data_IF_571510255871
#
_entry.id   IF_571510255871
#
_cell.length_a   1.000
_cell.length_b   1.000
_cell.length_c   1.000
_cell.angle_alpha   90.00
_cell.angle_beta   90.00
_cell.angle_gamma   90.00
#
_symmetry.space_group_name_H-M   'P 1'
#
loop_
_entity.id
_entity.type
_entity.pdbx_description
1 polymer ?
#
# COMPACT_ATOMS: atom_id res chain seq x y z
N UNK A 1 33.82 26.69 12.48
CA UNK A 1 32.98 26.57 13.15
C UNK A 1 32.72 26.15 14.44
N UNK A 2 31.97 26.42 15.41
CA UNK A 2 31.90 26.52 16.30
C UNK A 2 31.37 24.61 16.41
N UNK A 3 31.67 24.13 17.35
CA UNK A 3 30.78 22.61 17.49
C UNK A 3 28.67 22.68 17.91
N UNK A 4 28.89 24.16 18.02
CA UNK A 4 27.40 24.58 18.97
C UNK A 4 26.55 25.05 17.51
N UNK A 5 27.22 25.56 16.24
CA UNK A 5 27.09 26.37 15.38
C UNK A 5 26.40 24.77 14.37
N UNK A 6 27.26 23.76 13.84
CA UNK A 6 27.04 22.83 13.65
C UNK A 6 25.82 21.84 13.93
N UNK A 7 25.83 22.14 15.16
CA UNK A 7 24.75 21.21 15.66
C UNK A 7 23.41 21.98 15.27
N UNK A 8 23.30 23.23 16.07
CA UNK A 8 22.12 24.12 15.30
C UNK A 8 21.77 24.15 13.74
N UNK A 9 22.65 23.80 12.59
CA UNK A 9 22.43 23.64 11.52
C UNK A 9 22.22 21.46 11.38
N UNK A 10 22.36 21.01 11.98
CA UNK A 10 22.15 19.99 11.62
C UNK A 10 20.46 19.75 12.26
N UNK A 11 19.91 20.40 13.46
CA UNK A 11 18.82 20.07 13.82
C UNK A 11 17.71 21.19 12.77
N UNK A 12 18.00 22.19 12.14
CA UNK A 12 17.23 22.32 11.01
C UNK A 12 17.24 21.83 9.61
N UNK A 13 18.30 20.99 9.04
CA UNK A 13 17.98 20.06 7.81
C UNK A 13 17.02 18.76 8.68
N UNK A 14 17.81 18.74 9.68
CA UNK A 14 16.33 17.38 10.16
C UNK A 14 15.02 18.06 10.14
N UNK A 15 14.49 18.91 11.11
CA UNK A 15 13.69 19.59 10.84
C UNK A 15 12.68 19.29 9.22
N UNK A 16 13.56 19.89 8.07
CA UNK A 16 13.44 20.07 7.41
C UNK A 16 12.71 18.53 6.35
N UNK A 17 13.99 17.68 6.39
CA UNK A 17 13.32 16.07 5.81
C UNK A 17 12.51 15.17 7.06
N UNK A 18 12.24 15.55 7.95
CA UNK A 18 10.92 15.30 8.81
C UNK A 18 9.85 15.76 8.06
N UNK A 19 9.74 17.27 7.91
CA UNK A 19 8.77 17.73 7.05
C UNK A 19 8.38 17.42 5.57
N UNK A 20 9.23 16.64 5.13
CA UNK A 20 9.36 16.00 3.88
C UNK A 20 8.53 14.63 4.02
N UNK A 21 9.50 13.69 4.87
CA UNK A 21 8.66 13.06 5.43
C UNK A 21 7.26 12.59 5.81
N UNK A 22 6.55 13.72 6.53
CA UNK A 22 4.90 13.58 6.97
C UNK A 22 4.23 14.40 5.53
N UNK A 23 5.15 14.72 4.80
CA UNK A 23 4.27 14.90 3.13
C UNK A 23 4.05 13.92 2.41
N UNK A 24 5.58 12.66 2.39
CA UNK A 24 5.13 11.72 1.68
C UNK A 24 4.06 10.65 2.56
N UNK A 25 4.32 10.96 3.43
CA UNK A 25 3.34 9.62 4.14
C UNK A 25 2.05 10.05 4.09
N UNK A 26 1.27 11.42 4.25
CA UNK A 26 0.28 12.08 3.55
C UNK A 26 -0.18 11.83 1.90
N UNK A 27 0.64 11.51 1.11
CA UNK A 27 0.91 11.13 -0.23
C UNK A 27 0.43 9.76 -0.08
N UNK A 28 1.18 8.69 0.84
CA UNK A 28 1.11 7.51 0.99
C UNK A 28 -0.44 6.77 1.31
N UNK A 29 -0.63 7.73 2.67
CA UNK A 29 -1.95 7.14 3.06
C UNK A 29 -3.50 7.44 2.09
N UNK A 30 -3.03 8.82 1.00
CA UNK A 30 -4.29 9.42 0.29
C UNK A 30 -4.09 8.50 -1.05
N UNK A 31 -2.92 7.74 -1.43
CA UNK A 31 -2.83 6.85 -2.59
C UNK A 31 -3.56 5.39 -2.16
N UNK A 32 -3.07 4.97 -1.11
CA UNK A 32 -3.59 3.39 -0.34
C UNK A 32 -5.41 3.39 -0.32
N UNK A 33 -5.89 4.97 0.47
CA UNK A 33 -7.36 5.07 0.37
C UNK A 33 -7.94 4.70 -1.17
N UNK A 34 -7.57 5.71 -2.01
CA UNK A 34 -7.79 5.27 -3.56
C UNK A 34 -8.00 3.81 -3.67
N UNK A 35 -6.80 2.99 -3.73
CA UNK A 35 -6.32 1.81 -3.86
C UNK A 35 -7.71 1.42 -3.31
N UNK A 36 -7.68 1.43 -2.22
CA UNK A 36 -8.58 0.49 -1.38
C UNK A 36 -10.28 0.96 -1.97
N UNK A 37 -10.43 1.80 -2.21
CA UNK A 37 -11.66 2.07 -2.89
C UNK A 37 -11.72 1.36 -4.27
N UNK A 38 -10.90 1.28 -5.08
CA UNK A 38 -11.06 0.35 -6.53
C UNK A 38 -11.06 -1.24 -5.96
N UNK A 39 -10.43 -1.45 -5.10
CA UNK A 39 -10.39 -2.81 -4.17
C UNK A 39 -11.86 -3.55 -3.58
N UNK A 40 -12.56 -2.79 -3.24
CA UNK A 40 -13.90 -2.58 -2.27
C UNK A 40 -15.15 -2.65 -4.09
N UNK A 41 -14.87 -2.22 -4.61
CA UNK A 41 -15.38 -2.16 -6.39
C UNK A 41 -15.48 -3.68 -6.87
N UNK A 42 -14.12 -3.66 -7.00
CA UNK A 42 -13.88 -5.37 -7.38
C UNK A 42 -14.22 -6.16 -6.56
N UNK A 43 -14.21 -6.19 -5.16
CA UNK A 43 -15.19 -7.20 -4.57
C UNK A 43 -16.24 -7.31 -4.46
N UNK A 44 -17.20 -6.06 -4.62
CA UNK A 44 -18.20 -5.74 -5.35
C UNK A 44 -18.74 -6.85 -6.43
N UNK A 45 -17.75 -6.57 -7.61
CA UNK A 45 -18.08 -7.05 -8.47
C UNK A 45 -17.65 -8.66 -9.29
N UNK A 46 -17.17 -8.90 -7.90
CA UNK A 46 -16.99 -10.67 -7.77
C UNK A 46 -17.91 -10.85 -6.88
N UNK A 47 -18.09 -10.45 -5.94
CA UNK A 47 -18.82 -11.31 -5.32
C UNK A 47 -20.79 -10.90 -6.08
N UNK A 48 -21.15 -10.29 -6.65
CA UNK A 48 -22.35 -10.55 -7.78
C UNK A 48 -22.35 -11.14 -9.09
N UNK A 49 -21.06 -11.39 -9.49
CA UNK A 49 -20.75 -12.84 -10.31
C UNK A 49 -20.38 -14.14 -9.92
N UNK A 50 -20.47 -14.35 -8.47
CA UNK A 50 -20.18 -15.52 -8.19
C UNK A 50 -18.52 -15.75 -8.17
N UNK A 51 -17.53 -14.61 -8.38
CA UNK A 51 -16.01 -15.04 -8.53
C UNK A 51 -15.36 -14.96 -7.34
N UNK A 52 -14.57 -15.96 -7.02
CA UNK A 52 -13.75 -15.91 -6.10
C UNK A 52 -12.90 -14.98 -5.56
N UNK A 53 -12.56 -14.59 -4.37
CA UNK A 53 -12.03 -13.33 -3.57
C UNK A 53 -10.38 -13.52 -4.14
N UNK A 54 -9.52 -14.62 -3.87
CA UNK A 54 -8.82 -14.75 -4.47
C UNK A 54 -8.24 -15.27 -5.86
N UNK A 55 -6.95 -14.85 -6.41
CA UNK A 55 -6.99 -15.02 -8.00
C UNK A 55 -4.97 -15.02 -7.69
N UNK A 56 -5.07 -16.30 -7.46
CA UNK A 56 -3.49 -16.43 -6.83
C UNK A 56 -2.61 -15.87 -8.04
N UNK A 57 -2.96 -16.38 -9.76
CA UNK A 57 -2.38 -16.14 -11.08
C UNK A 57 -2.41 -14.71 -10.91
N UNK A 58 -3.05 -13.92 -10.65
CA UNK A 58 -3.19 -12.30 -10.71
C UNK A 58 -1.89 -11.45 -9.16
N UNK A 59 -2.43 -12.55 -8.29
CA UNK A 59 -1.43 -12.18 -7.14
C UNK A 59 0.29 -12.55 -7.58
N UNK A 60 0.46 -13.37 -8.15
CA UNK A 60 1.60 -13.95 -8.72
C UNK A 60 2.32 -12.48 -9.42
N UNK A 61 1.43 -12.35 -10.76
CA UNK A 61 1.70 -11.08 -11.37
C UNK A 61 2.10 -9.81 -10.88
N UNK A 62 1.03 -9.21 -9.82
CA UNK A 62 1.65 -8.04 -9.08
C UNK A 62 2.40 -7.99 -8.35
N UNK A 63 3.19 -8.97 -7.94
CA UNK A 63 4.20 -9.29 -6.75
C UNK A 63 5.75 -9.39 -7.98
N UNK A 64 5.35 -10.35 -8.98
CA UNK A 64 6.63 -9.57 -9.66
C UNK A 64 6.91 -8.33 -10.61
N UNK A 65 5.69 -7.49 -11.20
CA UNK A 65 5.56 -6.33 -11.31
C UNK A 65 6.02 -5.25 -9.85
N UNK A 66 5.89 -5.58 -9.38
CA UNK A 66 6.06 -4.42 -7.74
C UNK A 66 7.61 -4.75 -7.71
N UNK A 67 7.82 -6.09 -7.57
CA UNK A 67 9.66 -6.15 -7.33
C UNK A 67 10.51 -5.64 -8.31
N UNK A 68 9.85 -5.37 -9.67
CA UNK A 68 10.82 -4.37 -10.25
C UNK A 68 10.83 -3.10 -10.52
N UNK A 69 9.24 -2.81 -10.05
CA UNK A 69 9.15 -1.23 -9.76
C UNK A 69 10.31 -0.62 -8.43
N UNK A 70 10.23 -1.88 -7.34
CA UNK A 70 11.11 -1.54 -6.72
C UNK A 70 12.45 -1.20 -6.42
N UNK A 71 13.24 -2.08 -7.85
CA UNK A 71 14.21 -2.01 -8.20
C UNK A 71 14.44 -0.92 -8.81
N UNK A 72 13.34 -0.50 -9.84
CA UNK A 72 13.82 0.51 -10.85
C UNK A 72 13.78 1.79 -9.88
N UNK A 73 12.99 1.67 -8.70
CA UNK A 73 12.94 3.28 -7.51
C UNK A 73 14.32 3.04 -6.45
N UNK A 74 15.02 2.55 -6.62
CA UNK A 74 16.29 1.80 -4.96
C UNK A 74 15.78 1.48 -4.41
N UNK A 75 14.28 0.88 -4.25
CA UNK A 75 13.83 -0.04 -2.76
C UNK A 75 14.37 -1.38 -3.15
N UNK A 76 14.67 -2.14 -1.93
CA UNK A 76 14.16 -2.94 -1.70
C UNK A 76 13.54 -3.70 -2.12
N UNK A 77 13.34 -4.79 -2.87
CA UNK A 77 12.15 -5.55 -3.53
C UNK A 77 11.58 -6.23 -2.61
N UNK A 78 12.81 -7.22 -1.42
CA UNK A 78 12.15 -7.60 -0.61
C UNK A 78 10.95 -6.97 0.29
N UNK A 79 11.31 -5.79 0.65
CA UNK A 79 10.45 -4.97 1.86
C UNK A 79 9.24 -4.76 1.06
N UNK A 80 9.13 -4.28 -0.69
CA UNK A 80 8.03 -4.16 -1.58
C UNK A 80 7.30 -5.29 -1.77
N UNK A 81 7.85 -6.60 -1.74
CA UNK A 81 6.49 -7.53 -1.65
C UNK A 81 6.10 -7.74 -0.34
N UNK A 82 7.13 -7.71 0.74
CA UNK A 82 6.35 -8.02 1.72
C UNK A 82 5.23 -7.10 2.38
N UNK A 83 5.33 -5.33 1.70
CA UNK A 83 4.41 -4.68 2.05
C UNK A 83 3.40 -4.67 1.25
N UNK A 84 3.53 -5.09 -0.19
CA UNK A 84 2.26 -5.87 -0.95
C UNK A 84 1.78 -6.72 -0.52
N UNK A 85 2.27 -7.86 0.27
CA UNK A 85 1.28 -8.90 0.74
C UNK A 85 0.78 -8.24 1.74
N UNK A 86 1.10 -7.80 2.80
CA UNK A 86 0.05 -7.27 3.73
C UNK A 86 -0.98 -6.43 3.46
N UNK A 87 -0.93 -6.03 2.21
CA UNK A 87 -1.87 -4.69 1.54
C UNK A 87 -2.71 -6.00 0.76
N UNK A 88 -2.29 -6.92 0.45
CA UNK A 88 -3.13 -8.10 -0.42
C UNK A 88 -4.19 -8.65 0.60
N UNK A 89 -3.50 -9.13 1.18
CA UNK A 89 -4.21 -10.05 3.21
C UNK A 89 -5.74 -8.72 3.52
N UNK A 90 -5.33 -7.63 3.28
CA UNK A 90 -6.38 -6.85 3.99
C UNK A 90 -7.43 -6.41 2.81
N UNK A 91 -7.31 -6.35 1.23
CA UNK A 91 -8.08 -6.86 0.19
C UNK A 91 -8.47 -8.04 0.24
N UNK A 92 -8.47 -8.72 0.52
CA UNK A 92 -9.21 -10.28 0.37
C UNK A 92 -9.93 -10.13 1.55
N UNK A 93 -9.51 -10.31 3.39
CA UNK A 93 -10.44 -10.46 4.11
C UNK A 93 -11.59 -8.77 4.18
N UNK A 94 -11.65 -7.69 2.99
CA UNK A 94 -12.30 -7.11 2.88
C UNK A 94 -13.23 -7.52 1.93
N UNK A 95 -13.43 -8.23 0.97
CA UNK A 95 -13.79 -9.03 -0.19
C UNK A 95 -14.44 -9.91 0.63
N UNK A 96 -14.07 -10.84 1.52
CA UNK A 96 -14.57 -11.94 2.00
C UNK A 96 -15.52 -11.70 2.60
N UNK A 97 -15.86 -10.16 3.62
CA UNK A 97 -16.91 -9.45 4.18
C UNK A 97 -17.70 -8.84 3.48
N UNK A 98 -17.41 -8.54 2.29
CA UNK A 98 -18.40 -7.93 1.36
C UNK A 98 -19.22 -9.13 0.48
N UNK A 99 -18.73 -10.30 0.25
CA UNK A 99 -19.15 -11.81 0.10
C UNK A 99 -20.25 -12.00 0.98
N UNK A 100 -19.73 -12.39 2.30
CA UNK A 100 -20.40 -12.61 3.42
C UNK A 100 -22.16 -11.30 3.46
N UNK A 101 -22.11 -10.23 3.14
CA UNK A 101 -22.56 -9.37 3.31
C UNK A 101 -23.99 -9.58 2.22
N UNK A 102 -23.55 -9.81 0.80
CA UNK A 102 -23.89 -9.89 0.02
C UNK A 102 -24.97 -11.16 0.12
N UNK A 103 -24.60 -12.46 0.27
CA UNK A 103 -25.31 -13.83 0.80
C UNK A 103 -26.55 -13.70 1.83
N UNK A 104 -26.24 -12.48 3.38
CA UNK A 104 -27.62 -12.21 3.75
C UNK A 104 -28.69 -11.39 3.00
N UNK A 105 -28.25 -10.74 2.06
CA UNK A 105 -29.15 -10.09 1.48
C UNK A 105 -29.99 -10.26 0.67
N UNK A 106 -29.88 -12.06 -0.33
CA UNK A 106 -30.33 -12.75 -1.31
C UNK A 106 -31.63 -13.60 -0.72
#
# INVERSE_FOLDING_TARGET
MSETEDTLRAREVLMDLRRSIDNFDAVLIHTLAERFRCTQKVGELKASHDLPASDPDREARQIERLRRLADDAGMDPDFAEKFLAFIIKEVIRHHEAIAAKAGENS
#
